data_IF_570215472825
#
_entry.id   IF_570215472825
#
_cell.length_a   1.000
_cell.length_b   1.000
_cell.length_c   1.000
_cell.angle_alpha   90.00
_cell.angle_beta   90.00
_cell.angle_gamma   90.00
#
_symmetry.space_group_name_H-M   'P 1'
#
loop_
_entity.id
_entity.type
_entity.pdbx_description
1 polymer ?
#
# COMPACT_ATOMS: atom_id res chain seq x y z
N UNK A 1 10.24 19.08 -14.11
CA UNK A 1 9.05 19.50 -14.54
C UNK A 1 8.46 20.50 -13.98
N UNK A 2 7.70 21.42 -14.36
CA UNK A 2 7.04 22.62 -13.51
C UNK A 2 6.21 22.26 -12.09
N UNK A 3 6.40 23.27 -10.94
CA UNK A 3 5.26 23.11 -9.88
C UNK A 3 3.86 22.96 -10.35
N UNK A 4 3.36 23.92 -11.48
CA UNK A 4 2.01 23.60 -12.07
C UNK A 4 1.95 22.04 -12.43
N UNK A 5 2.57 21.46 -12.96
CA UNK A 5 2.20 20.41 -13.62
C UNK A 5 2.62 19.29 -12.34
N UNK A 6 3.38 19.33 -11.22
CA UNK A 6 3.34 19.21 -10.31
C UNK A 6 1.51 18.49 -9.55
N UNK A 7 1.47 19.97 -8.85
CA UNK A 7 0.30 19.91 -8.38
C UNK A 7 -1.25 19.50 -9.32
N UNK A 8 -0.82 19.77 -10.14
CA UNK A 8 -2.38 19.11 -10.93
C UNK A 8 -2.33 17.71 -11.16
N UNK A 9 -1.13 17.05 -11.11
CA UNK A 9 -0.76 15.76 -11.41
C UNK A 9 -1.42 15.21 -9.24
N UNK A 10 -0.79 15.61 -8.48
CA UNK A 10 -1.18 15.78 -7.43
C UNK A 10 -3.01 15.99 -7.31
N UNK A 11 -3.48 16.50 -7.82
CA UNK A 11 -5.07 16.93 -7.35
C UNK A 11 -5.89 15.88 -8.18
N UNK A 12 -5.33 14.94 -9.88
CA UNK A 12 -5.83 14.46 -10.52
C UNK A 12 -5.74 12.69 -9.22
N UNK A 13 -4.77 12.46 -8.72
CA UNK A 13 -4.33 11.59 -8.32
C UNK A 13 -5.32 11.60 -6.72
N UNK A 14 -5.39 12.70 -5.65
CA UNK A 14 -6.71 12.74 -4.99
C UNK A 14 -8.16 12.31 -5.16
N UNK A 15 -8.29 13.10 -6.69
CA UNK A 15 -9.65 13.10 -7.14
C UNK A 15 -10.01 11.32 -7.23
N UNK A 16 -9.33 10.86 -7.90
CA UNK A 16 -9.60 9.30 -8.52
C UNK A 16 -9.43 8.50 -7.62
N UNK A 17 -8.54 8.48 -6.43
CA UNK A 17 -8.28 8.27 -5.30
C UNK A 17 -9.34 8.27 -4.41
N UNK A 18 -10.04 9.25 -4.20
CA UNK A 18 -11.61 9.65 -3.60
C UNK A 18 -12.50 8.84 -4.21
N UNK A 19 -12.81 8.98 -5.75
CA UNK A 19 -13.58 8.34 -6.71
C UNK A 19 -13.80 7.00 -6.30
N UNK A 20 -12.20 6.64 -6.22
CA UNK A 20 -11.98 4.91 -6.44
C UNK A 20 -12.43 4.69 -4.84
N UNK A 21 -12.63 5.48 -3.94
CA UNK A 21 -13.13 4.87 -2.32
C UNK A 21 -14.42 4.99 -2.25
N UNK A 22 -15.06 5.82 -2.81
CA UNK A 22 -16.46 5.88 -2.96
C UNK A 22 -17.16 4.50 -2.99
N UNK A 23 -17.33 3.52 -3.14
CA UNK A 23 -17.98 2.45 -2.95
C UNK A 23 -17.37 1.97 -1.30
N UNK A 24 -17.00 1.70 -1.08
CA UNK A 24 -16.48 1.70 0.47
C UNK A 24 -17.30 2.25 1.92
N UNK A 25 -17.34 3.81 1.04
CA UNK A 25 -17.94 5.22 1.48
C UNK A 25 -19.50 4.80 1.51
N UNK A 26 -19.91 4.19 0.39
CA UNK A 26 -21.75 4.01 0.25
C UNK A 26 -21.62 2.48 0.89
N UNK A 27 -21.35 1.40 0.62
CA UNK A 27 -21.27 0.02 1.17
C UNK A 27 -20.77 -0.28 2.56
N UNK A 28 -20.65 0.46 3.22
CA UNK A 28 -19.98 0.59 4.47
C UNK A 28 -21.15 0.44 5.61
N UNK A 29 -21.78 -1.16 6.12
CA UNK A 29 -22.52 -1.07 7.37
C UNK A 29 -22.04 -1.16 8.61
N UNK A 30 -23.01 -0.39 9.49
CA UNK A 30 -22.86 -0.62 10.82
C UNK A 30 -23.91 -1.69 11.20
N UNK A 31 -23.39 -3.27 12.13
CA UNK A 31 -24.28 -4.02 12.36
C UNK A 31 -23.74 -4.14 14.11
N UNK A 32 -24.96 -4.57 14.82
CA UNK A 32 -24.45 -4.75 16.37
C UNK A 32 -25.39 -6.05 16.38
N UNK A 33 -24.23 -7.30 17.12
CA UNK A 33 -24.40 -8.48 16.89
C UNK A 33 -24.33 -8.74 18.23
N UNK A 34 -25.69 -9.67 19.22
CA UNK A 34 -25.77 -9.82 20.55
C UNK A 34 -25.21 -11.47 20.46
N UNK A 35 -24.44 -11.58 21.05
CA UNK A 35 -23.31 -12.65 21.22
C UNK A 35 -24.04 -13.80 22.50
N UNK A 36 -23.57 -15.06 22.44
CA UNK A 36 -24.09 -16.29 23.34
C UNK A 36 -24.25 -15.60 25.02
N UNK A 37 -22.80 -14.46 25.43
CA UNK A 37 -23.00 -14.00 26.75
C UNK A 37 -23.57 -12.98 27.03
N UNK A 38 -24.59 -12.20 25.91
CA UNK A 38 -25.28 -10.73 26.47
C UNK A 38 -24.31 -9.77 26.04
N UNK A 39 -22.72 -9.32 25.06
CA UNK A 39 -22.72 -8.60 24.84
C UNK A 39 -22.86 -8.21 23.47
N UNK A 40 -23.48 -6.63 23.62
CA UNK A 40 -23.87 -6.41 22.14
C UNK A 40 -22.15 -5.77 21.61
N UNK A 41 -21.84 -6.28 20.09
CA UNK A 41 -20.91 -5.94 19.68
C UNK A 41 -21.12 -5.13 18.32
N UNK A 42 -20.32 -4.26 17.98
CA UNK A 42 -20.76 -3.36 16.71
C UNK A 42 -19.94 -3.56 15.95
N UNK A 43 -19.92 -4.05 14.71
CA UNK A 43 -19.05 -4.56 13.48
C UNK A 43 -19.33 -3.27 12.53
N UNK A 44 -18.27 -2.58 11.91
CA UNK A 44 -18.20 -2.37 10.67
C UNK A 44 -17.81 -2.79 9.59
N UNK A 45 -18.58 -3.92 8.92
CA UNK A 45 -18.64 -4.67 7.65
C UNK A 45 -19.18 -4.10 6.29
N UNK A 46 -18.28 -4.12 5.23
CA UNK A 46 -18.95 -4.13 3.91
C UNK A 46 -20.11 -5.09 3.54
N UNK A 47 -20.91 -4.61 3.03
CA UNK A 47 -22.19 -5.07 2.54
C UNK A 47 -22.36 -4.62 0.98
N UNK A 48 -22.27 -5.07 -0.09
CA UNK A 48 -22.59 -4.99 -1.30
C UNK A 48 -24.57 -6.01 -1.48
N UNK A 49 -24.42 -4.85 -2.63
CA UNK A 49 -25.84 -5.03 -3.06
C UNK A 49 -26.58 -6.71 -3.63
N UNK A 50 -25.42 -7.28 -3.90
CA UNK A 50 -25.18 -8.85 -4.41
C UNK A 50 -24.64 -10.02 -3.35
N UNK A 51 -24.14 -9.31 -2.01
CA UNK A 51 -23.91 -10.38 -0.90
C UNK A 51 -23.15 -9.50 0.25
N UNK A 52 -22.85 -10.33 1.04
CA UNK A 52 -21.69 -10.50 2.17
C UNK A 52 -20.58 -10.86 1.54
N UNK A 53 -19.41 -9.83 2.09
CA UNK A 53 -18.25 -10.43 1.85
C UNK A 53 -17.52 -12.30 1.57
N UNK A 54 -16.69 -12.64 0.63
CA UNK A 54 -17.03 -13.81 0.08
C UNK A 54 -17.82 -14.36 -0.30
N UNK A 55 -18.81 -13.90 -0.79
CA UNK A 55 -19.36 -14.65 -1.92
C UNK A 55 -20.40 -13.54 -2.90
N UNK A 56 -20.51 -12.17 -2.30
CA UNK A 56 -20.41 -11.23 -3.64
C UNK A 56 -19.59 -10.88 -4.38
N UNK A 57 -19.80 -11.31 -6.21
CA UNK A 57 -18.62 -10.97 -6.60
C UNK A 57 -18.53 -9.61 -7.16
N UNK A 58 -19.51 -8.32 -6.74
CA UNK A 58 -18.92 -7.18 -6.80
C UNK A 58 -17.84 -6.54 -5.94
N UNK A 59 -17.48 -7.75 -4.40
CA UNK A 59 -16.57 -7.13 -3.88
C UNK A 59 -15.30 -7.74 -3.82
N UNK A 60 -15.47 -8.98 -4.91
CA UNK A 60 -14.08 -10.01 -5.57
C UNK A 60 -13.31 -8.81 -6.31
N UNK A 61 -14.25 -8.38 -7.32
CA UNK A 61 -13.99 -7.62 -8.38
C UNK A 61 -13.04 -6.08 -7.86
N UNK A 62 -13.96 -5.45 -6.76
CA UNK A 62 -13.67 -4.49 -6.33
C UNK A 62 -12.44 -4.45 -5.54
N UNK A 63 -11.93 -5.89 -4.70
CA UNK A 63 -10.63 -6.26 -4.25
C UNK A 63 -9.51 -6.71 -4.74
N UNK A 64 -9.73 -7.45 -6.33
CA UNK A 64 -8.70 -7.26 -7.29
C UNK A 64 -8.36 -6.04 -7.80
N UNK A 65 -9.24 -5.50 -8.41
CA UNK A 65 -8.90 -3.67 -8.96
C UNK A 65 -8.71 -3.23 -7.94
N UNK A 66 -8.55 -3.29 -6.33
CA UNK A 66 -7.90 -2.61 -5.84
C UNK A 66 -6.47 -2.93 -5.21
N UNK A 67 -6.23 -4.47 -5.55
CA UNK A 67 -4.97 -5.12 -5.52
C UNK A 67 -4.57 -4.60 -7.19
N UNK A 68 -4.52 -4.80 -8.03
CA UNK A 68 -3.93 -4.59 -9.05
C UNK A 68 -3.47 -2.64 -8.70
N UNK A 69 -4.64 -2.05 -8.71
CA UNK A 69 -4.12 -0.27 -8.81
C UNK A 69 -3.17 -0.19 -7.67
N UNK A 70 -3.30 -0.46 -6.15
CA UNK A 70 -2.88 0.03 -5.53
C UNK A 70 -1.26 -0.34 -4.92
N UNK A 71 -1.31 -2.02 -5.68
CA UNK A 71 -0.26 -2.44 -5.14
C UNK A 71 0.50 -3.30 -6.05
N UNK A 72 -0.09 -3.58 -7.09
CA UNK A 72 0.30 -4.86 -8.39
C UNK A 72 0.99 -3.87 -9.30
N UNK A 73 0.65 -2.63 -10.17
CA UNK A 73 0.90 -1.96 -10.44
C UNK A 73 1.76 -0.98 -9.94
N UNK A 74 1.60 -0.37 -8.68
CA UNK A 74 2.73 0.59 -8.82
C UNK A 74 4.41 0.00 -7.97
N UNK A 75 4.04 -1.25 -7.51
CA UNK A 75 5.42 -1.75 -7.20
C UNK A 75 5.75 -2.55 -8.33
N UNK A 76 5.50 -2.65 -9.55
CA UNK A 76 5.85 -3.15 -10.91
C UNK A 76 6.63 -1.68 -11.30
N UNK A 77 5.60 -0.69 -11.57
CA UNK A 77 6.66 0.58 -11.95
C UNK A 77 7.76 1.04 -10.79
N UNK A 78 7.21 0.98 -10.00
CA UNK A 78 8.43 1.39 -9.19
C UNK A 78 9.74 0.53 -8.99
N UNK A 79 9.66 -0.73 -9.12
CA UNK A 79 11.00 -1.90 -9.02
C UNK A 79 11.82 -1.26 -10.13
N UNK A 80 10.84 -1.36 -11.45
CA UNK A 80 11.44 -0.74 -12.77
C UNK A 80 12.06 0.61 -12.97
N UNK A 81 11.47 1.06 -12.61
CA UNK A 81 12.21 2.86 -13.00
C UNK A 81 13.19 2.81 -11.79
N UNK A 82 13.36 2.07 -10.35
CA UNK A 82 14.20 2.23 -9.46
C UNK A 82 15.19 1.07 -9.78
N UNK A 83 14.95 0.41 -10.70
CA UNK A 83 16.35 -0.83 -11.20
C UNK A 83 17.17 -0.36 -12.06
N UNK A 84 16.24 0.79 -13.04
CA UNK A 84 16.49 1.52 -14.42
C UNK A 84 17.75 2.33 -13.11
N UNK A 85 17.36 3.40 -12.74
CA UNK A 85 18.10 4.52 -12.18
C UNK A 85 19.45 3.46 -11.27
N UNK A 86 19.12 2.49 -10.57
CA UNK A 86 20.13 1.82 -9.71
C UNK A 86 21.14 1.57 -11.00
N UNK A 87 20.87 0.96 -12.09
CA UNK A 87 21.87 0.67 -13.01
C UNK A 87 22.87 1.56 -13.47
N UNK A 88 22.05 2.71 -13.88
CA UNK A 88 22.58 3.81 -14.12
C UNK A 88 23.67 4.35 -13.47
N UNK A 89 22.82 4.90 -12.41
CA UNK A 89 24.14 5.13 -11.11
C UNK A 89 25.30 4.24 -11.06
N UNK A 90 25.12 3.22 -10.64
CA UNK A 90 26.49 2.31 -10.49
C UNK A 90 26.90 1.52 -11.64
N UNK A 91 26.59 1.55 -12.78
CA UNK A 91 27.06 1.10 -14.20
C UNK A 91 28.43 2.40 -14.55
N UNK A 92 28.02 3.31 -14.44
CA UNK A 92 28.78 4.71 -14.46
C UNK A 92 30.42 4.28 -14.02
N UNK A 93 30.86 3.75 -14.33
CA UNK A 93 32.37 3.61 -14.40
C UNK A 93 32.93 5.06 -15.16
N UNK A 94 33.09 6.18 -14.43
CA UNK A 94 33.45 7.14 -15.07
C UNK A 94 34.76 7.10 -16.10
N UNK A 95 35.18 7.24 -17.51
CA UNK A 95 36.30 7.22 -18.03
C UNK A 95 36.50 8.65 -17.81
N UNK A 96 37.42 9.43 -16.75
CA UNK A 96 37.77 10.71 -16.85
C UNK A 96 37.67 11.33 -15.26
N UNK A 97 38.42 12.27 -14.52
CA UNK A 97 38.60 12.56 -13.80
C UNK A 97 37.28 13.30 -12.98
N UNK A 98 36.63 12.99 -11.98
CA UNK A 98 35.33 13.78 -11.90
C UNK A 98 35.86 14.80 -10.57
N UNK A 99 35.18 15.77 -10.86
CA UNK A 99 35.19 16.31 -9.71
C UNK A 99 34.75 16.29 -8.54
N UNK A 100 35.13 16.96 -7.61
CA UNK A 100 34.60 16.45 -6.00
C UNK A 100 33.10 16.44 -5.98
N UNK A 101 32.28 17.63 -6.83
CA UNK A 101 30.97 17.79 -6.52
C UNK A 101 30.18 17.15 -7.36
N UNK A 102 30.50 16.86 -8.18
CA UNK A 102 30.18 15.38 -9.37
C UNK A 102 30.16 14.12 -8.15
N UNK A 103 31.10 13.99 -7.46
CA UNK A 103 31.13 12.63 -6.69
C UNK A 103 30.14 12.88 -5.36
N UNK A 104 29.94 13.90 -5.03
CA UNK A 104 29.19 13.85 -3.94
C UNK A 104 27.32 14.10 -4.41
N UNK A 105 27.45 14.46 -5.58
CA UNK A 105 26.02 14.15 -6.26
C UNK A 105 25.88 13.20 -6.62
N UNK A 106 26.48 12.29 -7.32
CA UNK A 106 26.36 10.76 -7.86
C UNK A 106 25.90 9.77 -6.27
N UNK A 107 26.66 10.25 -5.39
CA UNK A 107 27.02 10.16 -3.92
C UNK A 107 24.91 10.04 -3.25
N UNK A 108 24.71 11.60 -2.84
CA UNK A 108 23.52 11.91 -2.67
C UNK A 108 22.68 10.89 -3.75
N UNK A 109 22.33 11.04 -4.77
CA UNK A 109 21.10 10.19 -5.42
C UNK A 109 21.43 8.54 -5.05
N UNK A 110 23.00 8.61 -5.27
CA UNK A 110 22.75 6.59 -4.69
C UNK A 110 21.89 6.40 -3.09
N UNK A 111 22.40 7.41 -2.39
CA UNK A 111 21.41 7.31 -1.00
C UNK A 111 19.83 7.48 -1.05
N UNK A 112 19.25 8.35 -1.99
CA UNK A 112 18.27 8.43 -2.18
C UNK A 112 17.18 7.74 -3.00
N UNK A 113 17.98 6.79 -3.68
CA UNK A 113 17.89 5.51 -4.37
C UNK A 113 17.50 4.24 -3.28
N UNK A 114 18.32 4.28 -2.60
CA UNK A 114 18.82 3.43 -1.85
C UNK A 114 17.23 3.20 -0.75
N UNK A 115 17.10 4.74 -0.51
CA UNK A 115 16.41 5.32 0.29
C UNK A 115 14.72 4.80 0.12
N UNK A 116 14.66 4.91 -1.25
CA UNK A 116 13.43 4.72 -2.23
C UNK A 116 13.06 3.15 -2.31
N UNK A 117 14.30 2.64 -2.38
CA UNK A 117 14.28 1.23 -2.27
C UNK A 117 13.08 0.36 -1.03
N UNK A 118 13.77 1.13 0.18
CA UNK A 118 13.58 0.02 1.42
C UNK A 118 12.40 0.71 1.74
N UNK A 119 11.76 1.96 1.26
CA UNK A 119 10.30 2.16 0.96
C UNK A 119 9.36 1.06 0.73
N UNK A 120 9.96 0.68 -0.75
CA UNK A 120 9.54 0.07 -1.70
C UNK A 120 9.01 -1.27 -1.22
N UNK A 121 10.01 -1.80 -0.30
CA UNK A 121 10.12 -3.20 0.11
C UNK A 121 9.21 -3.27 1.45
N UNK A 122 9.33 -2.12 2.54
CA UNK A 122 8.56 -2.51 3.39
C UNK A 122 6.79 -1.96 2.92
N UNK A 123 6.64 -1.11 2.20
CA UNK A 123 5.16 -1.03 1.48
C UNK A 123 4.92 -2.60 0.81
N UNK A 124 5.88 -3.33 -0.26
CA UNK A 124 5.08 -4.65 -0.55
C UNK A 124 4.72 -5.17 0.81
N UNK A 125 5.54 -5.34 2.00
CA UNK A 125 5.80 -6.37 2.95
C UNK A 125 4.64 -6.31 3.42
N UNK A 126 4.27 -4.88 3.89
CA UNK A 126 2.95 -5.06 4.89
C UNK A 126 1.69 -4.65 4.43
N UNK A 127 1.61 -4.38 2.67
CA UNK A 127 0.53 -4.61 2.52
C UNK A 127 -0.43 -6.34 1.57
N UNK A 128 0.87 -6.57 1.32
CA UNK A 128 0.96 -8.09 0.86
C UNK A 128 -0.09 -8.75 2.07
N UNK A 129 -0.10 -9.03 2.94
CA UNK A 129 -1.10 -9.85 3.59
C UNK A 129 -2.37 -9.73 3.98
N UNK A 130 -2.32 -8.08 3.77
CA UNK A 130 -3.82 -7.49 3.61
C UNK A 130 -4.43 -7.73 2.49
N UNK A 131 -3.67 -7.72 1.23
CA UNK A 131 -4.86 -8.22 -0.22
C UNK A 131 -5.03 -9.64 -0.34
N UNK A 132 -3.71 -10.71 0.45
CA UNK A 132 -3.80 -12.23 0.28
C UNK A 132 -5.20 -12.57 0.95
N UNK A 133 -5.38 -11.66 2.57
CA UNK A 133 -6.37 -12.09 2.93
C UNK A 133 -7.48 -12.08 2.35
N UNK A 134 -8.20 -11.11 1.48
CA UNK A 134 -9.40 -10.85 0.75
C UNK A 134 -9.47 -12.02 -0.34
N UNK A 135 -8.46 -11.98 -0.79
CA UNK A 135 -8.01 -13.29 -2.13
C UNK A 135 -8.80 -14.76 -1.18
N UNK A 136 -8.09 -15.01 -0.18
CA UNK A 136 -7.99 -16.03 0.39
C UNK A 136 -9.70 -16.13 0.95
N UNK A 137 -10.29 -15.35 1.67
CA UNK A 137 -11.46 -15.51 1.90
C UNK A 137 -12.07 -15.31 1.21
N UNK A 138 -12.48 -14.89 -0.39
CA UNK A 138 -13.30 -15.21 -1.14
C UNK A 138 -13.27 -16.98 -1.54
N UNK A 139 -12.03 -17.01 -1.52
CA UNK A 139 -11.70 -18.42 -2.04
C UNK A 139 -12.46 -19.82 -1.30
N UNK A 140 -12.18 -19.61 0.06
CA UNK A 140 -12.29 -20.50 1.28
C UNK A 140 -13.05 -19.18 2.27
N UNK A 141 -14.78 -19.11 2.05
CA UNK A 141 -15.52 -18.65 2.91
C UNK A 141 -15.73 -19.20 4.21
N UNK A 142 -15.81 -20.35 4.06
CA UNK A 142 -15.81 -21.07 5.59
C UNK A 142 -14.35 -20.59 6.69
N UNK A 143 -13.58 -20.20 5.67
CA UNK A 143 -12.71 -19.53 6.82
C UNK A 143 -13.13 -18.62 7.92
N UNK A 144 -14.04 -17.63 7.80
CA UNK A 144 -14.75 -16.56 7.93
C UNK A 144 -15.18 -17.06 9.17
N UNK A 145 -15.63 -18.13 9.33
CA UNK A 145 -16.48 -18.77 10.94
C UNK A 145 -15.24 -18.92 11.96
N UNK A 146 -14.06 -19.07 11.38
CA UNK A 146 -13.16 -19.80 12.58
C UNK A 146 -13.02 -18.39 13.84
N UNK A 147 -13.05 -19.17 15.02
CA UNK A 147 -12.83 -18.53 16.35
C UNK A 147 -12.11 -17.21 16.23
N UNK A 148 -10.92 -17.74 15.81
CA UNK A 148 -9.59 -16.56 15.77
C UNK A 148 -9.41 -15.99 14.54
N UNK A 149 -10.19 -16.03 13.29
CA UNK A 149 -10.04 -14.84 12.42
C UNK A 149 -10.26 -13.19 12.34
N UNK A 150 -10.99 -12.93 13.16
CA UNK A 150 -10.84 -11.63 13.77
C UNK A 150 -9.54 -11.26 14.09
N UNK A 151 -9.00 -11.71 15.10
CA UNK A 151 -7.73 -11.64 15.43
C UNK A 151 -6.72 -11.39 14.38
N UNK A 152 -6.90 -12.32 13.48
CA UNK A 152 -5.66 -12.32 12.24
C UNK A 152 -6.55 -11.33 11.43
N UNK A 153 -7.00 -10.92 10.63
CA UNK A 153 -7.57 -10.09 10.28
C UNK A 153 -6.80 -8.29 10.99
N UNK A 154 -6.98 -8.66 12.16
CA UNK A 154 -7.12 -7.29 13.29
C UNK A 154 -4.82 -7.17 13.08
N UNK A 155 -4.31 -8.24 13.35
CA UNK A 155 -3.06 -8.13 12.81
C UNK A 155 -2.42 -7.40 11.13
N UNK A 156 -3.08 -8.39 10.74
CA UNK A 156 -3.16 -8.03 9.03
C UNK A 156 -3.52 -6.28 9.01
N UNK A 157 -4.34 -6.21 9.43
CA UNK A 157 -4.76 -4.91 8.98
C UNK A 157 -4.08 -3.50 9.28
N UNK A 158 -3.70 -4.24 11.11
CA UNK A 158 -2.61 -3.12 11.86
C UNK A 158 -1.29 -3.10 10.91
N UNK A 159 -0.69 -4.54 10.70
CA UNK A 159 0.17 -4.36 9.75
C UNK A 159 0.13 -3.28 8.61
N UNK A 160 -1.00 -3.45 8.04
CA UNK A 160 -0.77 -2.93 6.56
C UNK A 160 -0.99 -1.20 7.17
N UNK A 161 -1.68 -0.85 7.93
CA UNK A 161 -1.56 0.57 8.48
C UNK A 161 -0.29 1.15 9.11
N UNK A 162 0.26 0.25 9.81
CA UNK A 162 1.98 0.43 10.27
C UNK A 162 2.94 1.09 9.14
N UNK A 163 2.45 1.00 7.74
CA UNK A 163 2.86 1.42 6.70
C UNK A 163 3.55 3.12 6.27
N UNK A 164 2.83 3.95 7.19
CA UNK A 164 2.94 5.39 7.13
C UNK A 164 3.76 5.49 8.23
N UNK A 165 3.81 4.92 9.65
CA UNK A 165 4.44 5.01 9.99
C UNK A 165 6.54 4.80 10.03
N UNK A 166 6.32 3.88 8.81
CA UNK A 166 7.95 3.31 8.16
C UNK A 166 8.52 4.64 7.47
N UNK A 167 7.43 4.96 6.97
CA UNK A 167 7.96 6.53 6.11
C UNK A 167 8.74 7.50 6.65
N UNK A 168 8.16 8.29 8.45
CA UNK A 168 8.87 9.13 8.86
C UNK A 168 10.18 8.34 9.28
N UNK A 169 10.14 6.76 10.18
CA UNK A 169 11.42 6.27 10.12
C UNK A 169 12.74 6.52 9.46
N UNK A 170 12.26 5.90 7.97
CA UNK A 170 12.95 6.01 7.20
C UNK A 170 13.73 7.79 6.98
N UNK A 171 12.80 7.93 6.68
CA UNK A 171 13.13 9.80 6.24
C UNK A 171 14.31 10.34 8.07
N UNK A 172 13.73 9.95 8.87
CA UNK A 172 14.86 10.23 10.05
C UNK A 172 15.78 9.60 9.88
N UNK A 173 16.28 8.37 9.79
CA UNK A 173 17.10 7.44 9.78
C UNK A 173 18.25 7.95 8.32
N UNK A 174 17.44 8.43 7.20
CA UNK A 174 18.41 8.84 5.93
C UNK A 174 18.65 9.82 5.79
N UNK A 175 17.95 11.06 6.01
CA UNK A 175 18.22 12.17 6.52
C UNK A 175 19.16 12.57 7.42
N UNK A 176 20.33 12.86 7.67
CA UNK A 176 20.94 13.53 8.24
C UNK A 176 20.95 14.84 8.98
N UNK A 177 19.99 15.73 8.78
CA UNK A 177 19.69 16.71 8.65
C UNK A 177 18.92 17.25 9.61
N UNK A 178 18.40 16.55 10.46
CA UNK A 178 17.55 16.10 11.89
C UNK A 178 17.94 15.50 12.52
#
# INVERSE_FOLDING_TARGET
MSKKNALSIILMIWLCGSLFALPTLLYSKTLSYRYAKREIRTLCIMIWPDGVAGQSSSDNIYNILFLLLTYVVPIISMVFTYTLIARVLWGHKGIGEFTEFQKESIRSKRKIVRMLMVVVAIFAICWLPYHLYFLYTYKFPEVVHFPFIQHIYLGIYWLAMSNSMYNWMIYCWMNKRY
#
